data_IF_761992856789
#
_entry.id   IF_761992856789
#
_cell.length_a   1.000
_cell.length_b   1.000
_cell.length_c   1.000
_cell.angle_alpha   90.00
_cell.angle_beta   90.00
_cell.angle_gamma   90.00
#
_symmetry.space_group_name_H-M   'P 1'
#
loop_
_entity.id
_entity.type
_entity.pdbx_description
1 polymer ?
#
# COMPACT_ATOMS: atom_id res chain seq x y z
N UNK A 1 -62.58 53.08 60.09
CA UNK A 1 -62.44 53.35 58.65
C UNK A 1 -60.85 53.11 58.58
N UNK A 2 -60.44 52.34 57.77
CA UNK A 2 -59.09 51.95 57.55
C UNK A 2 -58.35 52.41 55.96
N UNK A 3 -57.33 53.40 56.01
CA UNK A 3 -56.83 54.22 55.24
C UNK A 3 -55.31 53.45 54.85
N UNK A 4 -55.00 53.85 53.79
CA UNK A 4 -53.61 54.09 52.83
C UNK A 4 -52.46 52.86 53.12
N UNK A 5 -53.06 52.48 51.91
CA UNK A 5 -51.89 52.02 50.86
C UNK A 5 -49.87 52.24 51.78
N UNK A 6 -49.41 51.04 51.09
CA UNK A 6 -48.21 51.38 50.52
C UNK A 6 -47.11 49.57 49.98
N UNK A 7 -47.00 49.80 48.54
CA UNK A 7 -46.52 48.94 47.86
C UNK A 7 -45.29 49.09 48.34
N UNK A 8 -44.32 47.86 48.99
CA UNK A 8 -42.96 47.89 48.59
C UNK A 8 -42.32 46.37 48.92
N UNK A 9 -41.32 45.83 47.83
CA UNK A 9 -39.95 45.65 47.97
C UNK A 9 -39.97 43.82 48.49
N UNK A 10 -39.73 43.37 47.80
CA UNK A 10 -38.50 42.17 48.12
C UNK A 10 -38.86 41.28 48.66
N UNK A 11 -38.13 39.65 47.62
CA UNK A 11 -37.53 38.54 48.43
C UNK A 11 -37.94 37.76 49.38
N UNK A 12 -38.19 36.83 48.60
CA UNK A 12 -38.27 35.26 49.30
C UNK A 12 -37.69 34.63 48.00
N UNK A 13 -36.39 33.60 48.01
CA UNK A 13 -35.07 32.73 48.09
C UNK A 13 -36.71 31.68 47.89
N UNK A 14 -36.37 31.10 46.33
CA UNK A 14 -36.69 29.41 46.78
C UNK A 14 -35.25 28.79 46.54
N UNK A 15 -34.98 27.57 47.32
CA UNK A 15 -33.86 26.57 47.18
C UNK A 15 -34.20 25.92 45.86
N UNK A 16 -33.31 25.52 44.89
CA UNK A 16 -32.84 24.67 43.77
C UNK A 16 -32.18 24.33 44.23
N UNK A 17 -32.33 23.18 44.84
CA UNK A 17 -31.01 21.65 44.81
C UNK A 17 -30.79 21.56 43.01
N UNK A 18 -29.29 21.80 42.56
CA UNK A 18 -28.71 20.98 41.47
C UNK A 18 -27.50 20.10 41.96
N UNK A 19 -27.79 18.74 42.05
CA UNK A 19 -26.94 18.03 42.23
C UNK A 19 -26.16 18.01 40.87
N UNK A 20 -24.44 17.81 41.55
CA UNK A 20 -23.27 17.79 40.14
C UNK A 20 -23.86 16.42 39.87
N UNK A 21 -23.36 16.57 38.24
CA UNK A 21 -22.91 15.89 37.58
C UNK A 21 -21.64 16.06 36.56
N UNK A 22 -21.01 14.77 36.99
CA UNK A 22 -19.49 15.13 36.84
C UNK A 22 -19.28 15.18 35.26
N UNK A 23 -17.89 15.81 35.45
CA UNK A 23 -17.09 15.62 34.10
C UNK A 23 -17.24 14.11 33.00
N UNK A 24 -17.95 14.17 32.35
CA UNK A 24 -16.80 12.94 31.51
C UNK A 24 -15.92 13.84 30.33
N UNK A 25 -14.50 13.51 31.12
CA UNK A 25 -13.26 13.22 29.89
C UNK A 25 -13.36 12.18 29.50
N UNK A 26 -13.53 11.90 27.72
CA UNK A 26 -13.05 10.72 27.44
C UNK A 26 -11.08 11.07 27.72
N UNK A 27 -10.98 10.30 28.30
CA UNK A 27 -9.36 9.90 28.79
C UNK A 27 -9.44 8.58 29.32
N UNK A 28 -9.12 7.46 28.41
CA UNK A 28 -8.60 6.36 28.81
C UNK A 28 -9.36 5.17 28.28
N UNK A 29 -8.74 4.18 27.06
CA UNK A 29 -8.89 3.63 26.44
C UNK A 29 -8.45 3.01 25.02
N UNK A 30 -6.95 3.36 24.92
CA UNK A 30 -5.86 2.83 24.19
C UNK A 30 -6.35 1.46 23.46
N UNK A 31 -7.44 1.25 22.71
CA UNK A 31 -7.81 -0.30 22.20
C UNK A 31 -6.86 -0.35 21.54
N UNK A 32 -5.41 -1.41 21.55
CA UNK A 32 -4.60 -2.31 20.55
C UNK A 32 -5.47 -2.92 20.40
N UNK A 33 -6.41 -2.74 19.26
CA UNK A 33 -7.60 -3.25 18.47
C UNK A 33 -6.37 -4.07 17.24
N UNK A 34 -6.34 -5.40 17.46
CA UNK A 34 -5.83 -5.90 16.18
C UNK A 34 -5.69 -5.72 15.24
N UNK A 35 -5.50 -4.37 14.54
CA UNK A 35 -5.77 -3.84 13.35
C UNK A 35 -6.31 -5.05 12.26
N UNK A 36 -6.78 -5.49 11.69
CA UNK A 36 -7.05 -6.81 10.54
C UNK A 36 -6.63 -6.37 9.55
N UNK A 37 -5.50 -6.78 8.41
CA UNK A 37 -4.81 -6.76 7.31
C UNK A 37 -6.30 -6.45 6.60
N UNK A 38 -5.83 -5.19 6.00
CA UNK A 38 -7.34 -4.72 5.01
C UNK A 38 -7.81 -5.60 3.82
N UNK A 39 -6.33 -6.91 3.24
CA UNK A 39 -7.26 -7.34 2.38
C UNK A 39 -7.10 -8.47 2.75
N UNK A 40 -7.46 -9.19 4.23
CA UNK A 40 -7.92 -10.16 5.01
C UNK A 40 -8.42 -10.57 4.25
N UNK A 41 -8.30 -12.33 3.64
CA UNK A 41 -9.36 -13.03 3.19
C UNK A 41 -9.47 -12.69 1.50
N UNK A 42 -9.06 -11.40 0.65
CA UNK A 42 -9.06 -11.53 -0.50
C UNK A 42 -8.61 -12.78 -1.32
N UNK A 43 -9.26 -12.63 -2.50
CA UNK A 43 -8.73 -13.60 -3.47
C UNK A 43 -7.66 -12.71 -4.17
N UNK A 44 -6.86 -12.53 -3.49
CA UNK A 44 -5.54 -11.78 -4.56
C UNK A 44 -4.12 -12.42 -4.58
N UNK A 45 -3.61 -12.94 -5.30
CA UNK A 45 -2.79 -13.34 -5.83
C UNK A 45 -2.61 -15.10 -5.75
N UNK A 46 -1.84 -15.61 -6.41
CA UNK A 46 -1.73 -17.44 -6.72
C UNK A 46 -0.16 -17.81 -6.91
N UNK A 47 0.24 -19.07 -6.93
CA UNK A 47 1.33 -19.40 -7.28
C UNK A 47 1.69 -19.18 -8.41
N UNK A 48 3.02 -18.69 -8.92
CA UNK A 48 3.03 -18.85 -10.12
C UNK A 48 4.73 -18.58 -10.38
N UNK A 49 5.08 -19.45 -11.68
CA UNK A 49 6.68 -19.29 -12.07
C UNK A 49 6.89 -18.34 -13.09
N UNK A 50 7.54 -17.67 -12.83
CA UNK A 50 8.06 -16.42 -14.05
C UNK A 50 9.95 -16.57 -14.65
N UNK A 51 10.21 -15.34 -15.06
CA UNK A 51 11.81 -15.13 -15.50
C UNK A 51 12.59 -14.54 -14.77
N UNK A 52 13.25 -14.23 -14.01
CA UNK A 52 13.93 -12.76 -13.54
C UNK A 52 14.91 -12.08 -14.22
N UNK A 53 15.06 -11.36 -14.23
CA UNK A 53 16.38 -10.42 -14.68
C UNK A 53 17.81 -10.82 -15.07
N UNK A 54 17.92 -11.99 -14.15
CA UNK A 54 19.38 -13.07 -14.57
C UNK A 54 19.06 -14.05 -15.36
N UNK A 55 17.41 -14.45 -15.90
CA UNK A 55 17.16 -15.85 -16.85
C UNK A 55 16.74 -16.69 -15.79
N UNK A 56 17.18 -16.56 -14.35
CA UNK A 56 16.50 -17.82 -13.86
C UNK A 56 14.90 -17.73 -13.71
N UNK A 57 14.86 -18.88 -13.42
CA UNK A 57 13.17 -19.89 -13.22
C UNK A 57 12.76 -19.58 -12.13
N UNK A 58 11.98 -18.09 -11.54
CA UNK A 58 11.46 -18.41 -9.94
C UNK A 58 10.65 -17.89 -9.66
N UNK A 59 9.95 -18.77 -8.64
CA UNK A 59 8.65 -19.50 -8.00
C UNK A 59 8.14 -18.49 -6.83
N UNK A 60 6.81 -18.12 -7.00
CA UNK A 60 6.26 -17.41 -6.05
C UNK A 60 7.11 -18.14 -4.55
N UNK A 61 6.24 -19.47 -4.33
CA UNK A 61 7.61 -19.81 -3.13
C UNK A 61 9.19 -19.70 -3.01
N UNK A 62 9.11 -19.00 -3.94
CA UNK A 62 11.15 -18.38 -3.51
C UNK A 62 10.87 -17.32 -2.65
N UNK A 63 9.90 -17.00 -2.76
CA UNK A 63 9.82 -15.73 -1.60
C UNK A 63 8.87 -16.10 0.03
N UNK A 64 9.07 -17.36 0.11
CA UNK A 64 8.39 -18.17 1.05
C UNK A 64 9.30 -17.28 2.30
N UNK A 65 8.23 -16.83 3.60
CA UNK A 65 9.12 -15.99 4.81
C UNK A 65 9.56 -14.95 4.12
N UNK A 66 9.29 -14.38 3.51
CA UNK A 66 9.50 -13.12 3.24
C UNK A 66 8.11 -12.33 2.70
N UNK A 67 7.85 -10.67 3.18
CA UNK A 67 7.32 -10.04 2.85
C UNK A 67 7.53 -9.40 1.57
N UNK A 68 6.16 -9.20 0.42
CA UNK A 68 7.05 -8.86 -0.96
C UNK A 68 6.52 -7.87 -1.33
N UNK A 69 6.97 -6.70 -1.44
CA UNK A 69 6.28 -5.75 -2.25
C UNK A 69 5.93 -5.83 -4.18
N UNK A 70 4.50 -5.98 -4.96
CA UNK A 70 4.46 -6.20 -6.01
C UNK A 70 4.10 -5.01 -7.03
N UNK A 71 4.75 -5.14 -7.46
CA UNK A 71 4.15 -3.84 -8.45
C UNK A 71 4.55 -4.05 -9.68
N UNK A 72 3.37 -3.84 -10.66
CA UNK A 72 3.07 -4.57 -12.21
C UNK A 72 3.21 -2.69 -12.67
N UNK A 73 3.81 -3.12 -13.43
CA UNK A 73 4.18 -2.12 -14.64
C UNK A 73 4.82 -2.20 -16.17
N UNK A 74 5.33 -1.42 -16.66
CA UNK A 74 6.17 -2.04 -18.43
C UNK A 74 7.35 -0.72 -18.39
N UNK A 75 8.32 -1.74 -19.48
CA UNK A 75 9.66 -0.50 -19.23
C UNK A 75 9.83 0.51 -19.83
N UNK A 76 9.07 0.57 -21.02
CA UNK A 76 8.65 1.70 -22.00
C UNK A 76 7.72 2.30 -21.28
N UNK A 77 7.15 2.57 -20.17
CA UNK A 77 6.49 3.75 -19.97
C UNK A 77 6.92 5.18 -19.58
N UNK A 78 6.18 5.95 -20.07
CA UNK A 78 7.40 7.11 -20.54
C UNK A 78 7.46 8.41 -19.33
N UNK A 79 6.24 7.78 -18.27
CA UNK A 79 5.68 9.08 -17.30
C UNK A 79 6.33 8.04 -16.05
N UNK A 80 4.67 7.51 -16.15
CA UNK A 80 3.99 7.27 -14.67
C UNK A 80 4.42 6.24 -14.16
N UNK A 81 4.99 4.80 -14.62
CA UNK A 81 6.24 3.17 -13.93
C UNK A 81 6.89 4.07 -13.23
N UNK A 82 7.94 4.46 -14.17
CA UNK A 82 9.43 4.82 -13.11
C UNK A 82 9.06 6.27 -12.23
N UNK A 83 7.93 6.70 -12.08
CA UNK A 83 7.92 7.83 -10.62
C UNK A 83 7.35 7.01 -9.65
N UNK A 84 6.09 6.10 -9.76
CA UNK A 84 5.89 5.30 -9.08
C UNK A 84 6.70 4.02 -7.98
N UNK A 85 7.49 3.71 -9.15
CA UNK A 85 9.07 2.61 -8.67
C UNK A 85 9.60 3.21 -8.08
N UNK A 86 10.28 4.54 -8.54
CA UNK A 86 11.09 5.43 -7.96
C UNK A 86 10.70 6.07 -6.20
N UNK A 87 9.04 5.80 -5.97
CA UNK A 87 8.45 6.39 -4.92
C UNK A 87 8.97 5.44 -4.12
N UNK A 88 8.30 4.09 -4.20
CA UNK A 88 8.24 2.72 -3.48
C UNK A 88 9.49 2.40 -3.31
N UNK A 89 10.94 2.93 -4.40
CA UNK A 89 12.07 2.37 -3.73
C UNK A 89 12.86 3.37 -2.97
N UNK A 90 12.31 4.63 -3.17
CA UNK A 90 12.52 5.76 -2.33
C UNK A 90 12.16 5.44 -0.49
N UNK A 91 11.04 4.81 -0.42
CA UNK A 91 10.35 4.25 0.36
C UNK A 91 11.06 3.28 1.27
N UNK A 92 11.48 2.45 0.03
CA UNK A 92 11.55 1.01 0.63
C UNK A 92 13.74 1.20 1.18
N UNK A 93 14.41 2.05 0.66
CA UNK A 93 15.80 2.42 1.02
C UNK A 93 16.14 3.21 2.33
N UNK A 94 14.92 3.88 2.51
CA UNK A 94 14.53 4.75 3.85
C UNK A 94 13.83 3.85 5.20
N UNK A 95 13.16 2.72 4.38
CA UNK A 95 12.57 1.96 5.49
C UNK A 95 13.98 0.99 5.91
N UNK A 96 15.17 0.32 4.90
CA UNK A 96 15.99 -0.37 5.21
C UNK A 96 17.32 -0.19 6.40
N UNK A 97 17.04 1.54 6.15
CA UNK A 97 18.00 2.41 6.62
C UNK A 97 17.75 2.37 8.20
N UNK A 98 16.43 2.51 8.20
CA UNK A 98 15.67 2.94 9.87
C UNK A 98 15.48 1.34 10.59
N UNK A 99 15.14 0.44 9.90
CA UNK A 99 15.11 -0.75 10.33
C UNK A 99 15.47 -2.52 9.62
N UNK A 100 17.43 -2.24 9.30
CA UNK A 100 17.70 -3.45 8.47
C UNK A 100 17.67 -4.30 8.87
N UNK A 101 17.09 -5.31 10.19
CA UNK A 101 16.71 -6.37 10.30
C UNK A 101 15.22 -6.98 9.82
N UNK A 102 13.98 -6.25 10.13
CA UNK A 102 12.82 -6.04 9.02
C UNK A 102 12.88 -5.89 7.63
N UNK A 103 13.92 -5.29 6.83
CA UNK A 103 13.85 -4.80 5.82
C UNK A 103 14.41 -6.32 4.81
N UNK A 104 15.11 -6.44 5.62
CA UNK A 104 16.08 -7.98 5.20
C UNK A 104 14.97 -8.99 4.52
N UNK A 105 13.36 -8.88 5.63
CA UNK A 105 12.40 -9.94 5.17
C UNK A 105 11.70 -9.43 4.31
N UNK A 106 12.03 -8.45 3.46
CA UNK A 106 11.25 -7.78 2.04
C UNK A 106 11.67 -7.78 1.45
N UNK A 107 11.00 -8.47 0.12
CA UNK A 107 11.21 -8.80 -1.04
C UNK A 107 10.41 -7.60 -2.29
N UNK A 108 11.15 -6.82 -2.89
CA UNK A 108 10.44 -5.63 -4.22
C UNK A 108 10.68 -6.77 -5.15
N UNK A 109 9.38 -6.73 -5.96
CA UNK A 109 9.39 -7.34 -7.28
C UNK A 109 8.63 -6.30 -7.84
N UNK A 110 8.74 -6.40 -9.01
CA UNK A 110 8.56 -5.59 -10.43
C UNK A 110 7.87 -6.87 -11.30
N UNK A 111 7.12 -6.71 -11.78
CA UNK A 111 6.49 -7.51 -12.96
C UNK A 111 5.78 -6.69 -13.91
N UNK A 112 6.78 -7.07 -15.37
CA UNK A 112 6.21 -6.53 -16.51
C UNK A 112 5.15 -7.35 -16.92
N UNK A 113 3.72 -6.58 -17.66
CA UNK A 113 2.59 -6.55 -18.01
C UNK A 113 3.07 -6.30 -19.91
N UNK A 114 4.11 -6.60 -20.12
CA UNK A 114 4.39 -6.03 -21.00
C UNK A 114 5.75 -6.93 -21.98
N UNK A 115 5.25 -8.54 -21.98
CA UNK A 115 6.23 -9.35 -22.13
C UNK A 115 6.89 -9.57 -23.73
N UNK A 116 6.32 -8.77 -24.17
CA UNK A 116 6.96 -8.73 -26.03
C UNK A 116 8.25 -7.87 -26.08
N UNK A 117 8.26 -6.99 -25.19
CA UNK A 117 9.18 -5.77 -25.32
C UNK A 117 10.18 -5.94 -23.82
N UNK A 118 9.63 -5.96 -23.11
CA UNK A 118 10.64 -6.33 -21.66
C UNK A 118 11.11 -7.68 -21.60
N UNK A 119 11.95 -7.85 -22.36
CA UNK A 119 13.39 -9.08 -22.19
C UNK A 119 13.64 -9.07 -21.24
N UNK A 120 14.39 -10.33 -20.62
CA UNK A 120 15.09 -10.10 -19.63
C UNK A 120 16.33 -9.15 -19.46
N UNK A 121 16.93 -8.80 -20.31
CA UNK A 121 18.07 -7.74 -20.86
C UNK A 121 17.92 -6.43 -20.28
N UNK A 122 16.23 -6.25 -21.17
CA UNK A 122 15.60 -5.09 -21.11
C UNK A 122 15.13 -4.87 -19.39
N UNK A 123 14.52 -5.55 -19.26
CA UNK A 123 13.91 -5.48 -17.25
C UNK A 123 14.76 -5.31 -16.62
N UNK A 124 16.84 -6.14 -17.00
CA UNK A 124 17.83 -6.29 -16.04
C UNK A 124 18.38 -4.78 -15.90
N UNK A 125 18.27 -3.81 -17.10
CA UNK A 125 18.49 -2.51 -17.28
C UNK A 125 17.77 -1.82 -16.41
N UNK A 126 16.46 -1.87 -16.59
CA UNK A 126 15.16 -1.00 -16.27
C UNK A 126 15.27 -1.31 -14.16
N UNK A 127 15.44 -2.49 -14.04
CA UNK A 127 14.75 -2.37 -12.27
C UNK A 127 16.77 -2.31 -11.95
N UNK A 128 17.88 -2.70 -12.19
CA UNK A 128 19.03 -2.12 -11.30
C UNK A 128 19.18 -0.50 -11.51
N UNK A 129 18.91 0.09 -12.38
CA UNK A 129 18.94 1.72 -12.00
C UNK A 129 17.87 2.17 -10.72
N UNK A 130 16.76 1.26 -10.09
CA UNK A 130 15.84 1.80 -9.22
C UNK A 130 16.32 1.64 -7.62
N UNK A 131 17.36 0.25 -7.62
CA UNK A 131 17.44 -0.64 -6.22
C UNK A 131 18.19 -1.43 -6.38
N UNK A 132 19.44 -1.40 -5.94
CA UNK A 132 19.69 -3.39 -6.14
C UNK A 132 19.36 -4.65 -5.42
N UNK A 133 18.50 -4.50 -4.51
CA UNK A 133 17.48 -5.85 -4.43
C UNK A 133 15.85 -5.90 -4.94
N UNK A 134 15.77 -5.46 -5.85
CA UNK A 134 14.67 -5.04 -6.18
C UNK A 134 14.75 -6.15 -7.70
N UNK A 135 13.84 -7.01 -7.96
CA UNK A 135 13.60 -7.96 -8.43
C UNK A 135 12.75 -7.93 -9.50
N UNK A 136 13.45 -7.77 -10.98
CA UNK A 136 12.16 -7.82 -11.95
C UNK A 136 12.46 -9.30 -12.67
N UNK A 137 10.79 -9.49 -12.76
CA UNK A 137 9.86 -10.50 -13.53
C UNK A 137 9.57 -10.67 -14.79
N UNK A 138 9.44 -11.11 -15.98
CA UNK A 138 8.90 -11.21 -17.38
C UNK A 138 8.45 -12.60 -17.55
N UNK A 139 7.71 -12.97 -18.54
CA UNK A 139 7.70 -14.74 -18.71
C UNK A 139 6.81 -14.41 -20.37
N UNK A 140 5.90 -15.49 -20.67
CA UNK A 140 5.26 -15.29 -22.27
C UNK A 140 4.16 -14.83 -21.49
N UNK A 141 3.68 -13.79 -23.15
CA UNK A 141 2.62 -13.96 -22.55
C UNK A 141 1.23 -14.78 -21.97
N UNK A 142 1.54 -15.38 -22.27
CA UNK A 142 0.21 -16.75 -20.98
C UNK A 142 0.63 -16.43 -19.84
N UNK A 143 1.62 -16.98 -19.28
CA UNK A 143 1.77 -16.74 -18.00
C UNK A 143 1.96 -15.08 -17.57
N UNK A 144 2.02 -14.11 -17.94
CA UNK A 144 1.58 -12.55 -17.81
C UNK A 144 0.14 -12.57 -17.45
N UNK A 145 -0.54 -12.94 -18.47
CA UNK A 145 -1.76 -12.86 -18.61
C UNK A 145 -2.33 -13.52 -17.31
N UNK A 146 -2.06 -14.87 -16.94
CA UNK A 146 -2.24 -15.77 -15.44
C UNK A 146 -2.02 -15.08 -15.14
N UNK A 147 -1.14 -14.43 -14.47
CA UNK A 147 -0.13 -13.38 -13.03
C UNK A 147 -1.19 -12.32 -12.83
N UNK A 148 -1.15 -11.40 -13.88
CA UNK A 148 -2.25 -10.28 -13.75
C UNK A 148 -3.76 -10.52 -13.32
N UNK A 149 -4.10 -11.85 -13.93
CA UNK A 149 -5.91 -11.84 -13.38
C UNK A 149 -5.21 -12.10 -12.32
N UNK A 150 -4.80 -13.37 -11.70
CA UNK A 150 -4.67 -13.75 -10.18
C UNK A 150 -4.41 -12.78 -9.21
N UNK A 151 -3.77 -11.77 -9.85
CA UNK A 151 -3.52 -10.47 -8.83
C UNK A 151 -4.56 -9.28 -9.22
N UNK A 152 -5.84 -9.63 -9.94
CA UNK A 152 -6.35 -8.48 -9.98
C UNK A 152 -5.76 -7.36 -10.96
N UNK A 153 -4.93 -7.62 -11.68
CA UNK A 153 -4.36 -6.67 -12.66
C UNK A 153 -5.10 -6.55 -13.73
N UNK A 154 -5.51 -5.28 -14.10
CA UNK A 154 -6.56 -5.25 -15.45
C UNK A 154 -4.82 -4.63 -16.49
N UNK A 155 -4.90 -5.04 -17.43
CA UNK A 155 -3.80 -4.23 -18.67
C UNK A 155 -4.93 -4.41 -20.13
N UNK A 156 -4.09 -3.88 -20.67
CA UNK A 156 -4.05 -3.54 -22.32
C UNK A 156 -3.48 -2.79 -23.26
N UNK A 157 -2.94 -3.22 -24.23
CA UNK A 157 -2.21 -2.34 -25.51
C UNK A 157 -3.41 -1.62 -25.57
N UNK A 158 -2.92 -0.42 -26.28
CA UNK A 158 -3.79 0.60 -26.27
C UNK A 158 -3.80 1.24 -28.10
N UNK A 159 -2.59 0.45 -28.89
CA UNK A 159 -2.64 0.50 -30.18
C UNK A 159 -1.59 -0.74 -30.61
N UNK A 160 -1.91 -0.76 -32.00
CA UNK A 160 -1.15 -1.70 -32.61
C UNK A 160 0.36 -1.47 -33.37
N UNK A 161 1.07 -2.28 -33.24
CA UNK A 161 2.45 -1.74 -33.74
C UNK A 161 3.88 -1.89 -32.72
N UNK A 162 4.97 -0.83 -32.91
CA UNK A 162 6.09 -1.04 -31.89
C UNK A 162 5.95 0.05 -30.72
N UNK A 163 5.41 0.90 -31.32
CA UNK A 163 5.26 2.05 -30.65
C UNK A 163 4.24 2.56 -29.76
N UNK A 164 3.52 1.48 -28.76
CA UNK A 164 2.46 1.17 -28.14
C UNK A 164 2.52 1.80 -27.09
N UNK A 165 1.77 2.03 -26.24
CA UNK A 165 1.33 2.22 -24.35
C UNK A 165 0.66 1.22 -24.07
N UNK A 166 0.83 0.42 -22.74
CA UNK A 166 0.04 0.22 -22.15
C UNK A 166 -0.86 0.33 -21.11
N UNK A 167 -2.25 0.41 -20.89
CA UNK A 167 -2.75 1.31 -19.93
C UNK A 167 -2.79 -0.75 -19.01
N UNK A 168 -2.47 0.06 -17.63
CA UNK A 168 -2.74 -1.02 -16.48
C UNK A 168 -3.03 -0.80 -14.99
N UNK A 169 -3.52 -1.51 -13.98
CA UNK A 169 -3.44 -1.45 -12.93
C UNK A 169 -2.13 -0.77 -12.21
N UNK A 170 -2.45 0.16 -11.60
CA UNK A 170 -1.35 0.95 -11.15
C UNK A 170 -0.77 0.38 -9.33
N UNK A 171 -1.64 0.05 -8.84
CA UNK A 171 -1.67 -0.20 -6.93
C UNK A 171 -0.62 -1.16 -6.85
N UNK A 172 -0.12 -1.24 -6.01
CA UNK A 172 1.12 -2.22 -5.42
C UNK A 172 0.40 -2.42 -4.80
N UNK A 173 0.77 -4.19 -4.20
CA UNK A 173 0.25 -4.72 -3.53
C UNK A 173 1.46 -5.15 -2.39
N UNK A 174 1.09 -5.15 -0.90
CA UNK A 174 1.89 -5.55 0.21
C UNK A 174 1.64 -7.18 0.14
N UNK A 175 2.56 -8.34 0.36
CA UNK A 175 1.83 -9.76 0.62
C UNK A 175 3.07 -9.70 2.11
N UNK A 176 2.44 -11.09 3.20
CA UNK A 176 3.16 -11.22 3.80
C UNK A 176 3.92 -12.62 3.56
N UNK A 177 4.38 -12.63 4.94
CA UNK A 177 5.73 -13.75 4.50
C UNK A 177 4.66 -15.26 4.32
N UNK A 178 3.43 -15.81 4.29
CA UNK A 178 2.86 -17.02 3.58
C UNK A 178 1.81 -16.41 2.09
N UNK A 179 2.61 -15.19 1.46
CA UNK A 179 1.76 -15.02 0.51
C UNK A 179 0.47 -14.80 0.51
N UNK A 180 -0.17 -14.43 1.57
CA UNK A 180 -0.95 -13.37 1.50
C UNK A 180 -1.54 -11.92 1.32
N UNK A 181 -2.59 -11.36 1.01
CA UNK A 181 -2.76 -10.18 0.63
C UNK A 181 -2.48 -9.52 2.02
N UNK A 182 -2.23 -7.93 2.49
CA UNK A 182 -1.76 -7.44 3.04
C UNK A 182 -2.61 -6.35 2.94
N UNK A 183 -2.10 -5.28 2.10
CA UNK A 183 -2.65 -4.07 1.90
C UNK A 183 -2.06 -3.64 0.65
N UNK A 184 -2.80 -2.10 0.26
CA UNK A 184 -2.11 -1.79 -1.07
C UNK A 184 -1.41 -0.41 -0.95
N UNK A 185 -0.54 -0.46 -1.28
CA UNK A 185 0.82 0.76 -0.98
C UNK A 185 0.22 2.13 -2.08
N UNK A 186 0.15 3.07 -1.07
CA UNK A 186 -0.60 4.08 -1.77
C UNK A 186 0.84 4.68 -2.91
N UNK A 187 0.34 4.60 -4.06
CA UNK A 187 1.18 5.08 -4.83
C UNK A 187 0.01 5.42 -5.68
N UNK A 188 0.23 6.88 -7.13
CA UNK A 188 -0.24 7.69 -7.67
C UNK A 188 -0.05 8.85 -7.81
N UNK A 189 -0.81 9.56 -8.33
CA UNK A 189 -0.93 11.02 -8.52
C UNK A 189 -1.65 11.85 -7.27
N UNK A 190 -2.11 10.87 -6.17
CA UNK A 190 -3.06 11.67 -4.88
C UNK A 190 -2.08 11.98 -4.31
N UNK A 191 -1.94 13.19 -3.72
CA UNK A 191 -1.69 14.30 -2.86
C UNK A 191 -0.69 12.95 -1.35
N UNK A 192 -1.20 11.65 -1.21
CA UNK A 192 -1.09 10.68 -0.51
C UNK A 192 0.12 9.53 -0.65
N UNK A 193 0.30 9.64 -2.03
CA UNK A 193 1.45 8.98 -2.88
C UNK A 193 2.60 9.09 -2.38
N UNK A 194 3.17 9.42 -1.28
CA UNK A 194 4.18 9.99 -1.03
C UNK A 194 5.19 8.68 -0.66
N UNK A 195 6.87 8.81 -0.45
CA UNK A 195 7.13 8.39 0.00
C UNK A 195 7.51 7.52 1.52
N UNK A 196 6.55 8.52 2.19
CA UNK A 196 5.97 8.56 3.69
C UNK A 196 5.22 7.96 3.96
N UNK A 197 4.35 7.68 2.73
CA UNK A 197 2.49 7.10 3.36
C UNK A 197 3.05 5.69 3.11
N UNK A 198 4.26 5.63 1.78
CA UNK A 198 4.54 4.01 1.36
C UNK A 198 5.34 3.62 2.60
N UNK A 199 6.34 4.31 3.43
CA UNK A 199 7.22 3.61 4.52
C UNK A 199 6.17 3.46 5.32
N UNK A 200 5.03 4.49 5.81
CA UNK A 200 4.24 4.17 6.97
C UNK A 200 3.40 2.67 7.14
N UNK A 201 3.32 2.55 5.35
CA UNK A 201 2.55 0.94 5.18
C UNK A 201 3.53 -0.02 5.76
N UNK A 202 4.61 0.29 5.32
CA UNK A 202 5.90 -0.99 5.69
C UNK A 202 6.15 -0.79 7.25
N UNK A 203 6.27 0.58 7.75
CA UNK A 203 6.05 0.01 9.28
C UNK A 203 5.00 -0.33 10.09
N UNK A 204 3.83 -0.53 9.50
CA UNK A 204 2.57 -1.15 10.21
C UNK A 204 2.38 -2.54 9.98
N UNK A 205 2.60 -3.09 8.50
CA UNK A 205 2.10 -4.17 8.48
C UNK A 205 3.83 -5.76 8.46
N UNK A 206 5.00 -4.79 8.96
CA UNK A 206 6.37 -5.91 8.21
C UNK A 206 6.73 -5.65 9.56
N UNK A 207 6.46 -6.85 10.18
CA UNK A 207 6.78 -7.36 11.90
C UNK A 207 7.72 -8.18 11.61
#
# INVERSE_FOLDING_TARGET
MAGYAMNKASFFLATLAFAGLSACSPNGGGSNSVQEAPLAGARIGAPFTLTDQDGKSVSWDSFKGKYRIVYFGYTFCPDVCPVDLQKIMQAFTRFEKQKPALSAKVQPIFISVDPERDTVPVIKNYVTAFHPRLIGLTGRPEQIAKVAKDFAVIYSKESEGENYLVSHSRTPYLFGPQGNPIALIPVGENAEATPDAILATLDQWVK
#
